data_IF_354622807668
#
_entry.id   IF_354622807668
#
_cell.length_a   1.000
_cell.length_b   1.000
_cell.length_c   1.000
_cell.angle_alpha   90.00
_cell.angle_beta   90.00
_cell.angle_gamma   90.00
#
_symmetry.space_group_name_H-M   'P 1'
#
loop_
_entity.id
_entity.type
_entity.pdbx_description
1 polymer ?
#
# COMPACT_ATOMS: atom_id res chain seq x y z
N UNK A 1 -33.52 88.83 18.40
CA UNK A 1 -32.09 87.33 18.64
C UNK A 1 -32.72 86.31 18.14
N UNK A 2 -32.32 85.80 16.76
CA UNK A 2 -32.70 84.56 16.33
C UNK A 2 -32.97 83.07 16.71
N UNK A 3 -34.10 82.53 16.74
CA UNK A 3 -33.40 81.05 17.04
C UNK A 3 -33.82 80.42 16.02
N UNK A 4 -32.48 79.92 15.38
CA UNK A 4 -32.51 78.42 14.23
C UNK A 4 -33.47 77.24 15.23
N UNK A 5 -34.01 77.05 14.41
CA UNK A 5 -34.88 76.08 15.01
C UNK A 5 -35.08 74.60 14.13
N UNK A 6 -34.38 73.69 13.93
CA UNK A 6 -34.56 72.32 13.21
C UNK A 6 -35.36 71.71 12.13
N UNK A 7 -34.23 71.99 11.18
CA UNK A 7 -34.92 71.04 10.03
C UNK A 7 -33.79 69.86 9.59
N UNK A 8 -33.29 69.47 11.12
CA UNK A 8 -32.53 67.81 10.98
C UNK A 8 -33.00 66.68 10.72
N UNK A 9 -34.84 67.02 11.25
CA UNK A 9 -35.91 65.74 11.37
C UNK A 9 -35.75 64.79 9.81
N UNK A 10 -35.92 66.02 9.05
CA UNK A 10 -36.58 65.36 7.77
C UNK A 10 -35.33 64.34 7.06
N UNK A 11 -34.01 65.37 6.63
CA UNK A 11 -33.22 64.64 6.38
C UNK A 11 -32.51 63.65 7.17
N UNK A 12 -32.30 63.49 8.15
CA UNK A 12 -31.69 62.04 8.79
C UNK A 12 -32.66 60.63 8.30
N UNK A 13 -34.14 61.15 8.48
CA UNK A 13 -35.04 60.10 8.18
C UNK A 13 -34.72 59.25 6.81
N UNK A 14 -34.90 60.89 5.74
CA UNK A 14 -35.20 60.42 4.36
C UNK A 14 -33.21 59.44 3.95
N UNK A 15 -31.92 59.96 4.64
CA UNK A 15 -30.99 60.05 4.61
C UNK A 15 -31.12 58.17 4.99
N UNK A 16 -31.67 58.21 6.05
CA UNK A 16 -32.04 56.55 6.88
C UNK A 16 -32.66 55.43 5.82
N UNK A 17 -33.25 56.15 5.93
CA UNK A 17 -34.56 55.32 4.27
C UNK A 17 -33.88 54.94 3.65
N UNK A 18 -33.04 56.05 2.88
CA UNK A 18 -32.36 55.27 1.61
C UNK A 18 -31.21 54.45 1.51
N UNK A 19 -30.39 54.45 2.49
CA UNK A 19 -29.51 53.20 3.49
C UNK A 19 -30.41 52.63 3.49
N UNK A 20 -31.36 52.08 4.47
CA UNK A 20 -32.00 51.27 4.74
C UNK A 20 -32.45 50.16 3.04
N UNK A 21 -32.96 51.21 2.67
CA UNK A 21 -33.40 50.56 1.20
C UNK A 21 -32.43 49.77 0.38
N UNK A 22 -30.99 50.66 0.42
CA UNK A 22 -29.61 50.58 0.27
C UNK A 22 -29.19 49.08 0.59
N UNK A 23 -29.24 48.33 1.69
CA UNK A 23 -29.01 47.48 2.57
C UNK A 23 -29.88 46.28 2.11
N UNK A 24 -31.23 47.00 1.85
CA UNK A 24 -32.19 45.76 1.56
C UNK A 24 -31.81 45.11 0.05
N UNK A 25 -31.51 46.17 -1.13
CA UNK A 25 -31.06 45.57 -1.96
C UNK A 25 -30.18 45.12 -2.47
N UNK A 26 -29.03 44.91 -1.69
CA UNK A 26 -27.90 44.24 -1.14
C UNK A 26 -28.18 43.11 -0.74
N UNK A 27 -29.18 43.21 0.42
CA UNK A 27 -29.76 41.86 1.06
C UNK A 27 -30.19 40.88 0.46
N UNK A 28 -31.29 41.39 -0.56
CA UNK A 28 -32.04 40.58 -1.66
C UNK A 28 -31.26 39.99 -2.75
N UNK A 29 -30.29 41.17 -3.41
CA UNK A 29 -29.16 40.17 -4.46
C UNK A 29 -28.41 39.34 -3.93
N UNK A 30 -28.07 39.69 -2.64
CA UNK A 30 -27.09 38.24 -2.23
C UNK A 30 -27.89 36.89 -2.15
N UNK A 31 -28.75 36.85 -1.81
CA UNK A 31 -29.95 36.14 -1.19
C UNK A 31 -30.26 35.26 -2.44
N UNK A 32 -30.87 36.14 -3.63
CA UNK A 32 -31.34 35.91 -4.66
C UNK A 32 -29.91 34.79 -5.47
N UNK A 33 -28.65 35.09 -5.17
CA UNK A 33 -27.52 34.77 -5.88
C UNK A 33 -26.30 33.56 -5.15
N UNK A 34 -27.53 33.31 -3.30
CA UNK A 34 -27.12 31.93 -2.83
C UNK A 34 -27.98 30.85 -3.69
N UNK A 35 -28.66 30.60 -3.52
CA UNK A 35 -29.33 28.84 -3.84
C UNK A 35 -28.29 29.02 -5.74
N UNK A 36 -28.03 29.81 -6.85
CA UNK A 36 -27.53 29.71 -7.89
C UNK A 36 -25.98 29.46 -7.71
N UNK A 37 -25.23 29.69 -6.38
CA UNK A 37 -23.81 29.43 -6.25
C UNK A 37 -23.54 28.18 -5.60
N UNK A 38 -24.81 28.07 -4.96
CA UNK A 38 -24.55 26.33 -4.24
C UNK A 38 -24.40 25.46 -5.48
N UNK A 39 -25.69 25.70 -6.22
CA UNK A 39 -26.35 24.76 -7.29
C UNK A 39 -25.35 24.26 -8.34
N UNK A 40 -24.72 25.51 -8.80
CA UNK A 40 -23.11 25.45 -9.52
C UNK A 40 -22.51 24.68 -9.57
N UNK A 41 -21.58 24.72 -7.88
CA UNK A 41 -20.39 24.26 -7.27
C UNK A 41 -21.05 22.81 -7.24
N UNK A 42 -21.94 22.74 -6.31
CA UNK A 42 -22.21 20.77 -6.83
C UNK A 42 -22.74 20.38 -7.77
N UNK A 43 -23.03 20.88 -9.13
CA UNK A 43 -23.25 20.58 -10.04
C UNK A 43 -22.00 20.41 -11.22
N UNK A 44 -20.71 21.55 -10.61
CA UNK A 44 -20.07 20.85 -10.81
C UNK A 44 -18.92 20.23 -10.61
N UNK A 45 -18.80 19.76 -9.29
CA UNK A 45 -18.59 18.81 -8.12
C UNK A 45 -19.17 17.56 -9.01
N UNK A 46 -20.54 17.04 -9.34
CA UNK A 46 -21.14 16.00 -9.53
C UNK A 46 -20.75 15.52 -11.21
N UNK A 47 -20.18 17.15 -11.90
CA UNK A 47 -19.75 16.70 -13.33
C UNK A 47 -18.50 16.08 -13.22
N UNK A 48 -17.51 16.46 -12.38
CA UNK A 48 -16.07 16.06 -12.42
C UNK A 48 -16.33 14.73 -11.69
N UNK A 49 -17.13 14.26 -10.91
CA UNK A 49 -17.22 12.80 -10.41
C UNK A 49 -17.38 11.68 -11.29
N UNK A 50 -18.44 12.35 -12.27
CA UNK A 50 -18.63 11.74 -13.34
C UNK A 50 -17.85 11.71 -14.43
N UNK A 51 -16.68 12.44 -14.43
CA UNK A 51 -15.50 12.55 -15.84
C UNK A 51 -14.59 11.72 -14.61
N UNK A 52 -14.40 11.70 -13.59
CA UNK A 52 -13.32 11.11 -13.29
C UNK A 52 -13.77 9.27 -13.49
N UNK A 53 -14.96 9.20 -12.63
CA UNK A 53 -15.63 7.66 -12.98
C UNK A 53 -15.45 7.21 -14.25
N UNK A 54 -15.37 8.33 -15.14
CA UNK A 54 -16.08 7.51 -16.60
C UNK A 54 -14.23 7.02 -17.23
N UNK A 55 -13.23 8.39 -16.62
CA UNK A 55 -12.37 7.93 -17.15
C UNK A 55 -11.17 6.87 -16.59
N UNK A 56 -11.90 6.51 -15.14
CA UNK A 56 -11.11 5.56 -14.85
C UNK A 56 -11.70 4.41 -15.13
N UNK A 57 -13.01 4.17 -15.74
CA UNK A 57 -13.69 2.88 -16.29
C UNK A 57 -13.12 2.86 -18.03
N UNK A 58 -12.30 3.67 -18.25
CA UNK A 58 -11.55 3.32 -19.31
C UNK A 58 -10.25 2.87 -19.71
N UNK A 59 -9.80 2.04 -20.97
CA UNK A 59 -8.62 1.53 -21.40
C UNK A 59 -7.27 2.88 -20.03
N UNK A 60 -7.81 4.10 -20.31
CA UNK A 60 -6.52 5.10 -20.22
C UNK A 60 -5.52 4.98 -21.96
N UNK A 61 -5.11 6.10 -21.54
CA UNK A 61 -4.75 7.13 -23.20
C UNK A 61 -2.66 6.87 -22.51
N UNK A 62 -1.78 6.97 -23.35
CA UNK A 62 -1.64 5.68 -23.99
C UNK A 62 -2.38 4.26 -23.68
N UNK A 63 -2.38 3.63 -25.03
CA UNK A 63 -2.78 1.98 -24.58
C UNK A 63 -1.83 1.59 -23.61
N UNK A 64 -0.83 1.62 -23.49
CA UNK A 64 0.20 0.78 -22.92
C UNK A 64 1.04 2.06 -21.43
N UNK A 65 -0.31 2.84 -21.11
CA UNK A 65 0.37 4.22 -19.93
C UNK A 65 0.93 3.15 -18.84
N UNK A 66 1.72 3.88 -17.98
CA UNK A 66 2.16 3.94 -17.03
C UNK A 66 2.42 5.19 -16.20
N UNK A 67 2.66 5.26 -14.98
CA UNK A 67 2.59 6.43 -14.30
C UNK A 67 3.76 7.81 -14.74
N UNK A 68 4.43 7.13 -15.59
CA UNK A 68 5.54 8.58 -16.54
C UNK A 68 5.01 8.74 -17.80
N UNK A 69 4.07 7.83 -18.55
CA UNK A 69 3.65 8.63 -19.80
C UNK A 69 1.99 8.93 -19.75
N UNK A 70 1.42 8.68 -18.88
CA UNK A 70 0.10 8.65 -18.63
C UNK A 70 -0.40 9.93 -19.15
N UNK A 71 -1.34 9.79 -20.34
CA UNK A 71 -2.07 11.44 -20.24
C UNK A 71 -3.82 11.05 -19.89
N UNK A 72 -4.18 10.36 -19.71
CA UNK A 72 -5.86 10.03 -19.47
C UNK A 72 -5.81 8.36 -18.89
N UNK A 73 -5.37 8.48 -17.53
CA UNK A 73 -5.75 7.27 -16.20
C UNK A 73 -7.31 6.59 -16.82
N UNK A 74 -6.88 5.62 -16.25
CA UNK A 74 -8.16 4.35 -17.18
C UNK A 74 -7.33 2.99 -16.39
N UNK A 75 -8.06 2.18 -15.72
CA UNK A 75 -7.35 1.15 -15.47
C UNK A 75 -8.07 -0.47 -15.93
N UNK A 76 -9.48 -0.15 -16.75
CA UNK A 76 -10.25 -1.02 -16.99
C UNK A 76 -10.02 -1.84 -18.46
N UNK A 77 -10.09 -2.87 -18.65
CA UNK A 77 -10.24 -3.76 -20.38
C UNK A 77 -11.47 -2.81 -20.90
N UNK A 78 -11.73 -3.78 -22.01
CA UNK A 78 -12.56 -3.56 -23.11
C UNK A 78 -13.97 -4.10 -22.37
N UNK A 79 -13.94 -5.03 -21.06
CA UNK A 79 -14.50 -6.21 -20.95
C UNK A 79 -15.48 -5.28 -19.87
N UNK A 80 -14.89 -4.84 -19.20
CA UNK A 80 -15.08 -3.85 -17.69
C UNK A 80 -14.53 -4.47 -16.63
N UNK A 81 -12.90 -5.64 -16.88
CA UNK A 81 -12.76 -6.15 -15.63
C UNK A 81 -11.79 -4.79 -15.54
N UNK A 82 -11.17 -5.10 -14.46
CA UNK A 82 -9.30 -4.59 -13.93
C UNK A 82 -8.36 -5.17 -14.48
N UNK A 83 -7.69 -4.26 -15.16
CA UNK A 83 -6.35 -4.40 -15.44
C UNK A 83 -5.36 -3.77 -14.40
N UNK A 84 -4.77 -4.98 -13.65
CA UNK A 84 -4.05 -4.87 -12.56
C UNK A 84 -2.90 -4.29 -12.80
N UNK A 85 -2.28 -4.34 -14.04
CA UNK A 85 -0.77 -3.58 -14.47
C UNK A 85 -1.16 -2.05 -14.27
N UNK A 86 -2.29 -1.90 -14.95
CA UNK A 86 -2.57 -0.26 -14.84
C UNK A 86 -3.08 -0.07 -13.85
N UNK A 87 -3.87 -0.41 -12.94
CA UNK A 87 -4.31 -0.07 -11.62
C UNK A 87 -3.04 0.15 -10.71
N UNK A 88 -2.00 -1.08 -10.48
CA UNK A 88 -0.42 -0.83 -9.99
C UNK A 88 -0.20 0.40 -10.39
N UNK A 89 0.11 0.58 -11.86
CA UNK A 89 0.49 1.98 -12.37
C UNK A 89 -0.06 3.50 -11.94
N UNK A 90 -1.73 3.40 -11.72
CA UNK A 90 -2.24 4.66 -11.38
C UNK A 90 -2.38 4.78 -9.67
N UNK A 91 -1.60 3.86 -8.94
CA UNK A 91 -1.45 4.18 -7.42
C UNK A 91 0.66 4.43 -7.32
N UNK A 92 1.04 4.44 -8.52
CA UNK A 92 2.35 4.91 -8.41
C UNK A 92 1.96 6.63 -8.51
N UNK A 93 0.85 7.26 -9.21
CA UNK A 93 0.90 8.75 -9.52
C UNK A 93 0.37 9.44 -8.06
N UNK A 94 1.62 10.53 -7.88
CA UNK A 94 0.92 11.33 -6.74
C UNK A 94 -0.15 11.79 -7.07
N UNK A 95 -0.91 12.17 -5.56
CA UNK A 95 -2.18 12.85 -5.85
C UNK A 95 -2.80 13.79 -5.94
N UNK A 96 -1.39 14.75 -6.11
CA UNK A 96 -1.37 16.21 -6.54
C UNK A 96 -0.85 16.45 -8.54
N UNK A 97 -0.24 15.05 -8.59
CA UNK A 97 -0.34 14.84 -10.62
C UNK A 97 -1.85 14.19 -10.90
N UNK A 98 -2.41 13.13 -9.83
CA UNK A 98 -3.46 12.94 -10.30
C UNK A 98 -4.61 13.98 -10.59
N UNK A 99 -5.01 14.60 -9.52
CA UNK A 99 -5.54 15.43 -9.46
C UNK A 99 -5.85 16.54 -10.99
N UNK A 100 -4.42 17.34 -11.57
CA UNK A 100 -4.17 16.97 -12.90
C UNK A 100 -4.67 16.66 -14.16
N UNK A 101 -4.59 14.92 -13.86
CA UNK A 101 -5.22 14.30 -14.86
C UNK A 101 -6.08 14.28 -14.75
N UNK A 102 -7.04 14.15 -13.79
CA UNK A 102 -8.21 14.09 -14.10
C UNK A 102 -9.06 15.81 -14.40
N UNK A 103 -7.87 16.53 -14.13
CA UNK A 103 -8.56 18.10 -14.44
C UNK A 103 -9.50 18.11 -13.38
N UNK A 104 -9.40 18.02 -12.15
CA UNK A 104 -10.29 18.48 -11.08
C UNK A 104 -9.54 19.15 -9.55
N UNK A 105 -10.64 20.19 -9.52
CA UNK A 105 -10.19 21.66 -8.08
C UNK A 105 -10.07 20.70 -6.58
N UNK A 106 -11.49 19.55 -6.71
CA UNK A 106 -11.58 18.50 -5.81
C UNK A 106 -10.67 17.94 -5.13
N UNK A 107 -10.81 17.41 -4.28
CA UNK A 107 -10.39 16.43 -3.69
C UNK A 107 -11.27 15.13 -3.28
N UNK A 108 -10.25 14.03 -3.70
CA UNK A 108 -11.21 12.90 -4.42
C UNK A 108 -10.30 11.49 -3.54
N UNK A 109 -11.38 10.52 -3.38
CA UNK A 109 -10.72 8.92 -2.85
C UNK A 109 -11.95 8.14 -3.35
N UNK A 110 -11.01 7.03 -4.12
CA UNK A 110 -11.59 6.01 -4.73
C UNK A 110 -11.10 4.55 -4.05
N UNK A 111 -12.45 3.50 -3.51
CA UNK A 111 -11.70 1.75 -3.08
C UNK A 111 -13.07 1.34 -3.71
N UNK A 112 -12.69 -0.10 -3.53
CA UNK A 112 -13.75 -0.93 -4.18
C UNK A 112 -14.46 -1.40 -2.73
N UNK A 113 -15.27 -2.24 -3.36
CA UNK A 113 -16.00 -2.75 -2.15
C UNK A 113 -16.92 -4.22 -3.14
N UNK A 114 -16.96 -5.16 -1.77
CA UNK A 114 -17.65 -6.26 -2.49
C UNK A 114 -19.42 -5.87 -2.41
N UNK A 115 -20.49 -6.94 -2.69
CA UNK A 115 -21.86 -6.72 -3.05
C UNK A 115 -22.28 -6.14 -1.18
N UNK A 116 -21.63 -7.10 -0.15
CA UNK A 116 -22.11 -6.91 1.11
C UNK A 116 -21.47 -5.24 1.42
N UNK A 117 -20.94 -4.91 0.72
CA UNK A 117 -20.28 -3.13 1.45
C UNK A 117 -18.73 -3.41 1.94
N UNK A 118 -18.40 -4.78 1.66
CA UNK A 118 -16.90 -4.42 2.97
C UNK A 118 -15.73 -4.08 1.82
N UNK A 119 -14.81 -2.97 2.13
CA UNK A 119 -13.55 -2.53 1.53
C UNK A 119 -12.89 -4.09 0.69
N UNK A 120 -12.59 -3.74 -0.16
CA UNK A 120 -11.64 -4.95 -0.80
C UNK A 120 -9.56 -4.27 -1.33
N UNK A 121 -9.22 -5.23 -0.79
CA UNK A 121 -7.86 -5.37 -1.34
C UNK A 121 -7.86 -5.80 -3.22
N UNK A 122 -7.20 -4.83 -3.63
CA UNK A 122 -7.24 -4.88 -5.18
C UNK A 122 -5.40 -4.64 -5.07
N UNK A 123 -4.81 -6.06 -5.90
CA UNK A 123 -3.38 -5.27 -5.92
C UNK A 123 -2.77 -5.31 -4.78
N UNK A 124 -3.12 -5.39 -3.45
CA UNK A 124 -2.34 -4.95 -2.64
C UNK A 124 -2.40 -2.89 -2.68
N UNK A 125 -3.84 -2.72 -2.74
CA UNK A 125 -4.53 -1.30 -2.59
C UNK A 125 -5.41 -1.75 -2.05
N UNK A 126 -6.01 -0.91 -0.66
CA UNK A 126 -7.25 -0.50 -0.48
C UNK A 126 -8.14 0.63 -0.34
N UNK A 127 -7.31 1.53 -1.60
CA UNK A 127 -7.90 2.53 -2.28
C UNK A 127 -6.79 3.39 -2.81
N UNK A 128 -7.06 4.63 -3.45
CA UNK A 128 -6.70 5.55 -4.45
C UNK A 128 -6.68 7.43 -4.29
N UNK A 129 -6.11 7.91 -4.17
CA UNK A 129 -6.49 9.62 -3.92
C UNK A 129 -6.11 10.29 -2.45
N UNK A 130 -6.58 11.27 -1.67
CA UNK A 130 -6.72 11.49 -0.73
C UNK A 130 -5.90 10.74 0.26
N UNK A 131 -5.04 11.30 1.10
CA UNK A 131 -4.44 11.10 2.11
C UNK A 131 -5.51 11.00 3.46
N UNK A 132 -6.02 12.06 3.37
CA UNK A 132 -6.93 12.66 4.52
C UNK A 132 -8.27 10.88 5.00
N UNK A 133 -8.45 10.25 3.71
CA UNK A 133 -9.04 9.40 3.98
C UNK A 133 -8.60 7.91 4.31
N UNK A 134 -8.53 7.59 5.55
CA UNK A 134 -7.68 6.63 6.61
C UNK A 134 -7.92 5.23 5.55
N UNK A 135 -7.51 4.72 4.59
CA UNK A 135 -7.66 3.34 4.89
C UNK A 135 -6.47 2.35 5.12
N UNK A 136 -6.75 1.54 6.03
CA UNK A 136 -5.59 0.57 6.25
C UNK A 136 -5.94 -1.09 6.13
N UNK A 137 -4.79 -1.47 6.23
CA UNK A 137 -5.43 -3.32 6.18
C UNK A 137 -6.01 -3.19 7.85
N UNK A 138 -6.97 -3.92 7.81
CA UNK A 138 -7.49 -4.67 9.27
C UNK A 138 -6.70 -6.16 9.12
N UNK A 139 -4.97 -6.00 9.84
CA UNK A 139 -4.31 -6.80 9.88
C UNK A 139 -3.68 -6.61 11.42
N UNK A 140 -3.23 -7.18 12.50
CA UNK A 140 -2.30 -7.09 13.44
C UNK A 140 -1.52 -7.57 12.83
N UNK A 141 -0.10 -6.43 12.64
CA UNK A 141 1.31 -6.54 11.89
C UNK A 141 2.16 -6.50 13.24
N UNK A 142 3.38 -7.42 13.25
CA UNK A 142 4.97 -7.06 14.10
C UNK A 142 6.33 -7.14 12.95
N UNK A 143 6.58 -6.18 13.00
CA UNK A 143 8.02 -5.91 12.45
C UNK A 143 9.32 -6.64 13.97
N UNK A 144 10.33 -6.99 13.62
CA UNK A 144 11.47 -7.18 14.13
C UNK A 144 12.32 -6.75 13.67
N UNK A 145 13.17 -6.46 13.72
CA UNK A 145 15.05 -6.01 13.17
C UNK A 145 15.98 -5.99 14.25
N UNK A 146 17.27 -6.22 13.80
CA UNK A 146 18.29 -6.03 14.54
C UNK A 146 18.83 -4.53 14.19
N UNK A 147 20.14 -4.60 12.68
CA UNK A 147 20.50 -3.75 12.31
C UNK A 147 20.29 -2.98 11.28
N UNK A 148 19.66 -3.45 10.42
CA UNK A 148 18.94 -3.42 9.63
C UNK A 148 17.34 -2.90 9.01
N UNK A 149 16.95 -1.58 8.66
CA UNK A 149 15.47 -1.47 9.36
C UNK A 149 14.66 -0.98 8.15
N UNK A 150 15.06 -1.69 7.01
CA UNK A 150 14.84 -1.39 5.16
C UNK A 150 12.94 -1.27 5.18
N UNK A 151 12.18 -2.14 5.94
CA UNK A 151 10.81 -2.21 6.20
C UNK A 151 10.61 -1.59 7.16
N UNK A 152 11.16 -0.59 8.38
CA UNK A 152 10.44 -0.26 9.47
C UNK A 152 9.89 0.57 8.90
N UNK A 153 9.89 2.01 8.28
CA UNK A 153 8.60 2.84 7.76
C UNK A 153 7.15 2.53 7.17
N UNK A 154 8.01 1.37 6.19
CA UNK A 154 6.91 0.68 5.73
C UNK A 154 6.05 -0.38 6.54
N UNK A 155 6.29 -0.77 7.65
CA UNK A 155 5.82 -1.38 8.26
C UNK A 155 4.78 -0.63 9.19
N UNK A 156 5.46 0.38 9.33
CA UNK A 156 4.86 1.41 10.59
C UNK A 156 3.48 2.02 9.88
N UNK A 157 3.55 2.89 8.45
CA UNK A 157 2.55 3.66 8.08
C UNK A 157 2.12 2.57 7.26
N UNK A 158 2.28 1.00 6.57
CA UNK A 158 1.16 0.44 5.53
C UNK A 158 0.16 -0.40 6.92
N UNK A 159 0.69 -0.84 7.99
CA UNK A 159 0.19 -1.75 8.93
C UNK A 159 0.07 -1.57 9.98
N UNK A 160 0.46 -0.39 10.44
CA UNK A 160 0.35 -0.02 11.89
C UNK A 160 0.98 -1.29 12.95
N UNK A 161 2.08 -1.60 12.38
CA UNK A 161 2.63 -2.70 12.90
C UNK A 161 3.54 -2.35 14.23
N UNK A 162 3.43 -3.15 15.06
CA UNK A 162 3.81 -2.86 16.48
C UNK A 162 5.59 -3.33 16.34
N UNK A 163 6.45 -2.26 16.36
CA UNK A 163 7.96 -2.64 16.20
C UNK A 163 8.64 -2.92 17.36
N UNK A 164 9.58 -4.36 16.93
CA UNK A 164 10.34 -4.61 17.79
C UNK A 164 11.75 -4.53 17.17
N UNK A 165 12.78 -3.50 18.09
CA UNK A 165 14.01 -3.40 17.57
C UNK A 165 14.78 -4.01 18.61
N UNK A 166 15.81 -5.15 17.96
CA UNK A 166 17.23 -5.93 19.05
C UNK A 166 17.97 -5.18 19.37
N UNK A 167 17.76 -4.63 20.86
CA UNK A 167 18.69 -4.14 21.81
C UNK A 167 19.49 -5.19 22.86
N UNK A 168 18.74 -6.16 23.01
CA UNK A 168 18.65 -7.36 23.38
C UNK A 168 18.20 -8.34 23.27
N UNK A 169 18.56 -10.14 24.10
CA UNK A 169 17.74 -11.12 23.54
C UNK A 169 16.56 -10.89 24.20
N UNK A 170 15.51 -9.70 24.96
CA UNK A 170 14.60 -9.88 25.30
C UNK A 170 13.54 -9.51 24.91
N UNK A 171 14.01 -8.69 23.69
CA UNK A 171 13.28 -7.96 22.78
C UNK A 171 12.50 -8.65 21.79
N UNK A 172 12.88 -9.93 21.34
CA UNK A 172 12.42 -11.23 20.70
C UNK A 172 11.28 -11.79 21.30
N UNK A 173 11.93 -12.28 22.55
CA UNK A 173 10.83 -12.79 23.92
C UNK A 173 9.82 -12.29 23.97
N UNK A 174 9.63 -10.70 23.49
CA UNK A 174 8.35 -10.24 23.82
C UNK A 174 7.79 -10.07 22.79
N UNK A 175 8.11 -10.40 21.73
CA UNK A 175 7.55 -10.54 20.31
C UNK A 175 6.83 -11.82 19.80
N UNK A 176 7.23 -12.70 20.75
CA UNK A 176 7.06 -14.28 21.00
C UNK A 176 5.81 -14.28 21.79
N UNK A 177 6.57 -13.86 23.21
CA UNK A 177 5.05 -14.05 24.26
C UNK A 177 3.68 -13.01 23.61
N UNK A 178 3.64 -12.17 22.43
CA UNK A 178 2.85 -11.85 21.91
C UNK A 178 2.24 -12.36 20.96
N UNK A 179 2.90 -13.38 20.26
CA UNK A 179 2.82 -13.97 18.44
C UNK A 179 1.11 -14.01 18.57
N UNK A 180 0.78 -14.84 19.51
CA UNK A 180 -1.16 -14.61 19.25
C UNK A 180 -1.83 -13.85 18.74
N UNK A 181 -1.16 -12.40 19.06
CA UNK A 181 -1.68 -10.80 18.66
C UNK A 181 -1.61 -11.22 17.15
N UNK A 182 -0.97 -11.35 16.28
CA UNK A 182 -0.14 -11.06 15.45
C UNK A 182 -0.91 -12.04 14.30
N UNK A 183 -1.31 -11.31 12.77
CA UNK A 183 -1.53 -12.61 11.76
C UNK A 183 -0.30 -11.93 10.80
N UNK A 184 0.50 -11.33 10.64
CA UNK A 184 1.26 -10.93 9.81
C UNK A 184 2.61 -10.36 11.17
N UNK A 185 3.66 -11.01 10.62
CA UNK A 185 5.03 -11.13 11.42
C UNK A 185 6.34 -10.71 10.84
N UNK A 186 7.01 -9.56 10.29
CA UNK A 186 8.15 -9.79 9.33
C UNK A 186 9.43 -9.61 10.15
N UNK A 187 10.38 -10.51 9.69
CA UNK A 187 11.65 -10.50 10.67
C UNK A 187 12.91 -10.64 9.83
N UNK A 188 13.32 -9.25 10.18
CA UNK A 188 14.62 -8.51 9.37
C UNK A 188 16.08 -8.82 9.88
N UNK A 189 16.49 -9.47 8.81
CA UNK A 189 17.83 -10.20 9.14
C UNK A 189 18.30 -10.63 10.69
N UNK A 190 17.46 -11.47 10.96
CA UNK A 190 17.43 -11.94 13.06
C UNK A 190 19.18 -12.77 13.02
N UNK A 191 19.71 -12.14 13.65
CA UNK A 191 21.32 -12.60 14.12
C UNK A 191 20.70 -13.68 15.61
N UNK A 192 19.81 -14.08 15.64
CA UNK A 192 19.36 -15.19 16.67
C UNK A 192 20.81 -16.67 16.90
N UNK A 193 20.90 -16.58 18.28
CA UNK A 193 22.15 -17.57 18.81
C UNK A 193 21.03 -18.81 18.66
N UNK A 194 22.40 -19.64 18.40
CA UNK A 194 21.74 -21.07 18.72
C UNK A 194 20.46 -21.52 19.98
N UNK A 195 20.84 -20.83 21.56
CA UNK A 195 20.06 -21.06 22.20
C UNK A 195 18.75 -20.46 21.92
N UNK A 196 18.59 -18.83 21.64
CA UNK A 196 17.41 -18.05 21.18
C UNK A 196 16.80 -19.02 20.21
N UNK A 197 17.56 -19.41 19.02
CA UNK A 197 16.28 -20.23 18.23
C UNK A 197 15.49 -21.44 18.28
N UNK A 198 16.40 -21.75 19.55
CA UNK A 198 15.88 -23.42 20.00
C UNK A 198 14.80 -23.21 20.87
N UNK A 199 14.72 -21.70 21.70
CA UNK A 199 13.63 -21.17 22.72
C UNK A 199 12.74 -20.94 21.59
N UNK A 200 12.22 -20.38 20.17
CA UNK A 200 11.41 -19.52 20.06
C UNK A 200 10.85 -20.36 18.49
N UNK A 201 11.78 -21.50 18.08
CA UNK A 201 11.39 -22.29 17.13
C UNK A 201 10.08 -23.16 16.88
N UNK A 202 9.35 -23.69 17.98
CA UNK A 202 8.13 -23.79 18.06
C UNK A 202 7.20 -23.30 17.75
N UNK A 203 7.29 -22.19 19.32
CA UNK A 203 6.38 -21.14 18.80
C UNK A 203 5.64 -20.42 17.77
N UNK A 204 6.85 -20.02 16.91
CA UNK A 204 6.84 -19.47 15.21
C UNK A 204 6.20 -20.45 14.20
N UNK A 205 6.49 -22.04 14.71
CA UNK A 205 5.93 -22.67 13.98
C UNK A 205 4.84 -23.23 14.13
N UNK A 206 4.21 -23.03 15.55
CA UNK A 206 2.99 -23.01 16.25
C UNK A 206 2.19 -22.42 15.41
N UNK A 207 2.24 -21.16 15.26
CA UNK A 207 2.03 -20.04 15.16
C UNK A 207 1.82 -19.83 13.48
N UNK A 208 2.72 -20.30 12.83
CA UNK A 208 2.81 -20.28 10.92
C UNK A 208 1.85 -21.41 10.62
N UNK A 209 1.48 -22.14 11.42
CA UNK A 209 0.54 -23.51 11.17
C UNK A 209 -0.34 -23.84 11.06
N UNK A 210 -1.03 -22.34 12.21
CA UNK A 210 -2.53 -22.18 12.59
C UNK A 210 -3.07 -20.91 11.79
N UNK A 211 -2.09 -20.22 11.14
CA UNK A 211 -2.42 -19.58 10.35
C UNK A 211 -1.67 -18.41 10.11
N UNK A 212 -0.74 -18.20 10.69
CA UNK A 212 0.49 -17.13 10.72
C UNK A 212 0.86 -17.20 9.19
N UNK A 213 1.59 -15.39 8.64
CA UNK A 213 1.36 -15.10 7.94
C UNK A 213 3.06 -14.55 8.56
N UNK A 214 4.42 -15.45 7.49
CA UNK A 214 5.71 -14.83 8.03
C UNK A 214 6.46 -14.34 6.82
N UNK A 215 7.10 -13.30 7.15
CA UNK A 215 8.00 -12.81 6.24
C UNK A 215 9.11 -12.33 6.53
N UNK A 216 10.34 -13.37 6.03
CA UNK A 216 11.91 -12.65 6.35
C UNK A 216 12.61 -12.83 5.61
N UNK A 217 13.90 -12.28 6.10
CA UNK A 217 15.16 -12.24 5.37
C UNK A 217 15.79 -12.58 6.55
N UNK A 218 17.26 -13.00 5.74
CA UNK A 218 18.00 -13.73 6.79
C UNK A 218 19.11 -13.51 7.34
N UNK A 219 19.56 -12.91 8.43
CA UNK A 219 21.04 -13.24 8.65
C UNK A 219 21.19 -14.57 10.39
N UNK A 220 20.81 -15.22 10.05
CA UNK A 220 21.10 -16.66 11.72
C UNK A 220 21.94 -17.12 11.81
N UNK A 221 23.06 -15.95 12.12
CA UNK A 221 24.41 -15.92 12.84
C UNK A 221 24.65 -17.04 14.11
N UNK A 222 24.99 -18.53 14.03
CA UNK A 222 25.10 -19.34 15.02
C UNK A 222 23.81 -20.03 14.59
N UNK A 223 22.70 -20.05 14.13
CA UNK A 223 21.68 -20.77 14.00
C UNK A 223 21.42 -21.63 12.35
N UNK A 224 22.43 -21.47 11.14
CA UNK A 224 22.44 -21.54 10.67
C UNK A 224 22.90 -22.96 10.40
N UNK A 225 21.78 -23.81 9.11
CA UNK A 225 21.62 -24.96 8.93
C UNK A 225 20.91 -25.88 9.59
N UNK A 226 19.89 -24.79 10.63
CA UNK A 226 18.82 -25.48 11.34
C UNK A 226 17.37 -25.17 10.34
N UNK A 227 16.79 -26.16 10.78
CA UNK A 227 15.15 -26.25 10.22
C UNK A 227 14.56 -25.41 10.73
N UNK A 228 13.61 -24.10 9.89
CA UNK A 228 12.66 -23.67 10.70
C UNK A 228 11.54 -23.68 9.60
N UNK A 229 10.30 -23.78 9.78
CA UNK A 229 9.10 -23.72 8.83
C UNK A 229 9.47 -24.64 7.42
N UNK A 230 9.88 -26.27 7.78
CA UNK A 230 10.37 -26.80 6.51
C UNK A 230 11.92 -26.44 6.17
N UNK A 231 12.40 -25.24 5.61
CA UNK A 231 13.46 -25.18 5.32
C UNK A 231 14.55 -24.78 6.18
N UNK A 232 15.57 -25.42 5.88
CA UNK A 232 17.66 -25.40 6.20
C UNK A 232 17.69 -23.46 5.85
N UNK A 233 18.18 -22.62 6.16
CA UNK A 233 19.09 -21.45 6.30
C UNK A 233 20.09 -21.39 6.36
N UNK A 234 20.75 -20.33 5.56
CA UNK A 234 22.05 -20.92 5.05
C UNK A 234 22.40 -19.33 4.78
N UNK A 235 24.27 -18.42 5.51
CA UNK A 235 24.62 -18.08 5.11
C UNK A 235 25.65 -18.09 3.69
N UNK A 236 25.81 -17.21 2.89
CA UNK A 236 27.22 -17.82 2.10
C UNK A 236 28.49 -17.04 2.53
N UNK A 237 29.80 -18.32 2.72
CA UNK A 237 30.71 -17.40 3.32
C UNK A 237 31.54 -16.48 2.15
N UNK A 238 32.12 -16.01 2.48
CA UNK A 238 33.30 -14.63 1.93
C UNK A 238 32.80 -13.56 2.25
N UNK A 239 33.82 -12.65 2.17
CA UNK A 239 34.18 -11.21 2.67
C UNK A 239 32.81 -10.53 1.98
N UNK A 240 32.24 -9.62 3.02
CA UNK A 240 30.86 -8.71 2.86
C UNK A 240 30.69 -8.15 1.97
N UNK A 241 31.69 -8.18 0.31
CA UNK A 241 31.61 -7.02 -0.63
C UNK A 241 31.74 -7.48 -2.16
N UNK A 242 31.21 -9.14 -2.30
CA UNK A 242 31.06 -9.39 -3.47
C UNK A 242 29.43 -9.77 -3.52
N UNK A 243 29.15 -8.69 -4.30
CA UNK A 243 27.49 -8.40 -4.99
C UNK A 243 27.25 -10.00 -5.95
N UNK A 244 26.57 -10.47 -5.42
CA UNK A 244 25.94 -12.08 -5.94
C UNK A 244 24.79 -11.71 -6.29
N UNK A 245 24.30 -11.71 -8.00
CA UNK A 245 23.56 -11.95 -8.58
C UNK A 245 22.74 -12.65 -8.25
N UNK A 246 21.11 -12.96 -8.67
CA UNK A 246 20.21 -13.76 -8.38
C UNK A 246 19.08 -13.63 -9.62
N UNK A 247 19.18 -14.90 -10.36
CA UNK A 247 17.94 -14.74 -11.50
C UNK A 247 16.65 -15.03 -11.14
N UNK A 248 15.63 -14.06 -11.50
CA UNK A 248 14.21 -15.04 -11.13
C UNK A 248 13.98 -15.96 -12.25
N UNK A 249 14.06 -17.25 -11.98
CA UNK A 249 13.45 -17.76 -12.43
C UNK A 249 12.26 -18.82 -12.45
N UNK A 250 11.08 -18.12 -11.80
CA UNK A 250 9.96 -18.01 -12.26
C UNK A 250 8.94 -17.02 -11.28
N UNK A 251 8.09 -16.41 -12.47
CA UNK A 251 7.16 -15.26 -12.03
C UNK A 251 6.37 -15.95 -10.95
N UNK A 252 5.97 -14.77 -10.05
CA UNK A 252 4.91 -15.36 -9.19
C UNK A 252 4.10 -13.84 -9.66
N UNK A 253 2.30 -14.59 -8.95
CA UNK A 253 1.20 -14.02 -9.06
C UNK A 253 1.58 -12.47 -7.76
N UNK A 254 1.94 -12.58 -6.35
CA UNK A 254 2.39 -12.22 -5.36
C UNK A 254 3.77 -11.27 -5.32
N UNK A 255 4.97 -12.00 -5.60
CA UNK A 255 5.82 -11.06 -5.84
C UNK A 255 6.07 -10.07 -7.43
N UNK A 256 6.34 -9.31 -6.79
CA UNK A 256 6.90 -8.42 -8.41
C UNK A 256 7.99 -8.09 -9.32
N UNK A 257 8.65 -9.33 -9.57
CA UNK A 257 9.45 -9.20 -10.49
C UNK A 257 9.38 -10.56 -11.44
N UNK A 258 9.79 -9.94 -12.72
CA UNK A 258 9.61 -10.81 -14.38
C UNK A 258 10.40 -11.91 -14.00
N UNK A 259 10.20 -12.65 -15.37
CA UNK A 259 11.79 -13.75 -15.39
C UNK A 259 13.08 -13.35 -15.98
N UNK A 260 13.79 -14.22 -15.77
CA UNK A 260 15.09 -13.53 -15.62
C UNK A 260 15.81 -12.18 -15.02
N UNK A 261 14.27 -11.34 -14.54
CA UNK A 261 15.48 -9.83 -13.99
C UNK A 261 15.98 -10.51 -12.83
N UNK A 262 17.41 -9.47 -12.54
CA UNK A 262 18.57 -9.81 -12.12
C UNK A 262 18.28 -8.95 -10.54
N UNK A 263 18.95 -9.77 -9.91
CA UNK A 263 18.81 -8.74 -8.33
C UNK A 263 20.25 -9.28 -7.62
N UNK A 264 20.84 -8.26 -7.44
CA UNK A 264 21.76 -7.94 -6.36
C UNK A 264 21.18 -7.94 -4.93
N UNK A 265 22.25 -8.80 -4.55
CA UNK A 265 22.06 -8.93 -2.60
C UNK A 265 23.28 -8.66 -1.94
N UNK A 266 23.02 -7.47 -1.28
CA UNK A 266 24.41 -6.93 -0.63
C UNK A 266 24.65 -8.02 0.65
N UNK A 267 23.93 -8.92 0.42
CA UNK A 267 24.32 -9.92 1.32
C UNK A 267 23.45 -11.41 0.99
N UNK A 268 24.27 -12.31 0.96
CA UNK A 268 23.83 -13.46 0.37
C UNK A 268 23.55 -14.61 1.56
N UNK A 269 22.03 -15.30 1.39
CA UNK A 269 21.50 -16.00 2.04
C UNK A 269 20.41 -16.37 1.28
N UNK A 270 20.35 -18.68 1.48
CA UNK A 270 19.91 -18.82 1.01
C UNK A 270 19.04 -19.97 2.10
N UNK A 271 17.92 -20.73 1.45
CA UNK A 271 16.95 -21.81 1.68
C UNK A 271 17.40 -23.32 1.11
N UNK A 272 17.71 -24.59 1.99
CA UNK A 272 17.28 -25.45 1.17
C UNK A 272 15.95 -26.46 2.00
N UNK A 273 15.82 -26.99 0.73
CA UNK A 273 13.87 -27.47 1.16
C UNK A 273 14.80 -28.99 1.66
N UNK A 274 13.69 -29.14 2.79
CA UNK A 274 14.03 -30.29 3.44
C UNK A 274 12.57 -31.04 3.64
N UNK A 275 11.66 -30.36 3.92
CA UNK A 275 10.29 -30.78 4.17
C UNK A 275 8.81 -30.39 3.24
N UNK A 276 9.61 -29.33 2.83
CA UNK A 276 8.17 -28.46 2.22
C UNK A 276 8.01 -29.27 0.59
N UNK A 277 8.73 -29.90 -0.19
CA UNK A 277 8.44 -30.57 -1.15
C UNK A 277 8.17 -29.52 -2.20
N UNK A 278 7.11 -30.38 -3.03
CA UNK A 278 6.27 -29.76 -3.96
C UNK A 278 5.71 -28.43 -3.55
N UNK A 279 5.13 -27.59 -2.74
CA UNK A 279 5.01 -26.76 -2.63
C UNK A 279 5.71 -25.84 -2.06
N UNK A 280 6.99 -25.72 -2.28
CA UNK A 280 7.84 -24.72 -2.81
C UNK A 280 7.40 -24.00 -3.96
N UNK A 281 7.01 -22.66 -3.52
CA UNK A 281 7.12 -21.69 -4.78
C UNK A 281 8.80 -21.36 -4.78
N UNK A 282 9.75 -21.87 -5.49
CA UNK A 282 10.80 -21.14 -6.01
C UNK A 282 11.04 -20.33 -7.12
N UNK A 283 11.16 -18.82 -6.69
CA UNK A 283 11.20 -17.25 -7.13
C UNK A 283 12.40 -17.23 -7.86
N UNK A 284 13.35 -17.01 -7.27
CA UNK A 284 14.82 -16.54 -7.70
C UNK A 284 15.86 -17.35 -7.16
N UNK A 285 16.75 -17.61 -8.29
CA UNK A 285 17.80 -18.17 -7.51
C UNK A 285 19.12 -17.67 -7.98
N UNK A 286 20.23 -17.78 -6.69
CA UNK A 286 21.66 -17.46 -7.03
C UNK A 286 22.41 -18.16 -8.24
N UNK A 287 22.77 -16.98 -8.91
CA UNK A 287 23.65 -17.46 -10.19
C UNK A 287 24.74 -18.19 -9.96
N UNK A 288 25.97 -18.82 -10.72
CA UNK A 288 26.80 -19.83 -10.26
C UNK A 288 27.56 -18.50 -10.74
N UNK A 289 28.99 -18.10 -9.41
CA UNK A 289 29.95 -17.85 -9.44
C UNK A 289 30.72 -18.32 -10.30
N UNK A 290 31.64 -17.10 -11.65
CA UNK A 290 32.58 -17.67 -12.40
C UNK A 290 33.98 -17.81 -11.69
N UNK A 291 33.95 -18.09 -9.91
CA UNK A 291 34.99 -18.15 -9.00
C UNK A 291 34.90 -19.61 -8.73
N UNK A 292 36.10 -20.27 -9.31
CA UNK A 292 36.51 -21.52 -8.61
C UNK A 292 36.74 -21.78 -6.99
N UNK A 293 35.52 -21.78 -6.56
CA UNK A 293 35.47 -22.06 -4.77
C UNK A 293 34.31 -23.09 -5.05
N UNK A 294 35.38 -24.43 -4.78
CA UNK A 294 34.94 -26.02 -4.87
C UNK A 294 33.78 -26.29 -4.10
N UNK A 295 32.66 -25.69 -3.48
CA UNK A 295 31.52 -25.68 -3.05
C UNK A 295 30.78 -24.24 -3.17
N UNK A 296 29.61 -25.74 -3.92
CA UNK A 296 28.24 -25.82 -3.79
C UNK A 296 27.41 -24.34 -3.91
N UNK A 297 27.47 -23.35 -4.73
CA UNK A 297 26.90 -22.63 -5.10
C UNK A 297 25.72 -22.42 -6.29
N UNK A 298 25.79 -23.70 -6.56
CA UNK A 298 24.79 -24.22 -7.78
C UNK A 298 23.28 -23.61 -7.43
N UNK A 299 22.67 -22.73 -7.72
CA UNK A 299 21.12 -23.14 -8.22
C UNK A 299 20.71 -22.91 -6.63
N UNK A 300 20.88 -22.34 -5.93
CA UNK A 300 20.41 -22.31 -4.53
C UNK A 300 19.27 -21.14 -4.08
N UNK A 301 18.43 -21.10 -3.79
CA UNK A 301 17.38 -20.68 -3.62
C UNK A 301 17.39 -19.13 -2.86
N UNK A 302 17.07 -18.08 -3.55
CA UNK A 302 17.22 -16.89 -3.15
C UNK A 302 16.36 -16.04 -2.57
N UNK A 303 14.80 -16.54 -3.45
CA UNK A 303 13.43 -15.87 -3.46
C UNK A 303 12.49 -17.27 -2.84
N UNK A 304 11.76 -17.19 -2.22
CA UNK A 304 10.77 -18.64 -2.42
C UNK A 304 9.24 -18.27 -1.58
N UNK A 305 8.37 -18.92 -1.64
CA UNK A 305 7.44 -19.15 -0.63
C UNK A 305 6.94 -20.23 -1.03
N UNK A 306 6.19 -20.22 0.42
CA UNK A 306 5.64 -21.51 0.97
C UNK A 306 4.66 -21.79 1.84
N UNK A 307 3.23 -22.56 1.26
CA UNK A 307 2.82 -22.57 3.11
C UNK A 307 2.74 -23.47 3.95
N UNK A 308 2.82 -23.48 5.08
CA UNK A 308 2.96 -23.65 6.42
C UNK A 308 2.16 -24.06 7.13
N UNK A 309 1.40 -25.21 7.27
CA UNK A 309 -0.26 -25.40 7.67
C UNK A 309 -1.17 -24.95 7.44
N UNK A 310 -1.72 -23.85 8.02
CA UNK A 310 -2.94 -23.30 7.10
C UNK A 310 -2.47 -21.67 7.33
N UNK A 311 -0.78 -21.57 7.64
CA UNK A 311 -0.14 -20.24 7.05
C UNK A 311 0.80 -20.29 5.72
N UNK A 312 1.39 -19.59 5.95
CA UNK A 312 2.21 -19.28 4.36
C UNK A 312 3.62 -17.96 5.14
N UNK A 313 4.50 -18.62 4.39
CA UNK A 313 5.70 -18.05 4.40
C UNK A 313 6.40 -17.35 3.07
N UNK A 314 6.83 -16.55 3.21
CA UNK A 314 7.51 -15.64 2.60
C UNK A 314 9.37 -15.25 2.73
N UNK A 315 10.04 -15.74 2.15
CA UNK A 315 11.94 -15.74 2.13
C UNK A 315 12.49 -14.65 1.19
N UNK A 316 12.98 -14.00 1.40
CA UNK A 316 14.11 -13.42 0.41
C UNK A 316 15.50 -13.03 1.51
N UNK A 317 16.54 -13.15 0.50
CA UNK A 317 17.52 -13.29 0.49
C UNK A 317 18.04 -12.25 1.67
N UNK A 318 18.14 -11.53 1.37
CA UNK A 318 18.03 -9.98 2.09
C UNK A 318 17.32 -8.79 1.53
N UNK A 319 16.63 -7.96 2.53
CA UNK A 319 16.14 -6.80 2.05
C UNK A 319 16.19 -5.90 1.52
N UNK A 320 18.08 -5.53 1.43
CA UNK A 320 19.12 -4.77 0.76
C UNK A 320 19.87 -5.42 -0.26
N UNK A 321 19.08 -4.94 -1.71
CA UNK A 321 19.47 -5.34 -2.78
C UNK A 321 19.28 -4.35 -3.79
N UNK A 322 20.35 -4.43 -5.01
CA UNK A 322 19.95 -3.71 -6.51
C UNK A 322 18.83 -5.06 -7.26
N UNK A 323 17.94 -3.86 -7.65
CA UNK A 323 16.74 -4.52 -8.78
C UNK A 323 17.34 -4.14 -10.19
N UNK A 324 18.42 -4.66 -10.87
CA UNK A 324 18.25 -3.90 -12.78
C UNK A 324 17.17 -3.59 -13.45
N UNK A 325 15.97 -4.07 -13.01
CA UNK A 325 15.18 -3.79 -13.83
C UNK A 325 13.97 -2.31 -13.28
N UNK A 326 14.28 -2.30 -11.88
CA UNK A 326 13.57 -1.13 -11.31
C UNK A 326 14.08 -0.53 -9.91
N UNK A 327 13.08 -0.36 -8.81
CA UNK A 327 13.63 0.19 -7.09
C UNK A 327 13.18 -1.14 -6.75
N UNK A 328 14.13 -1.67 -6.07
CA UNK A 328 13.96 -3.21 -5.26
C UNK A 328 13.23 -2.95 -4.34
N UNK A 329 13.13 -1.77 -3.57
CA UNK A 329 12.23 -1.55 -1.87
C UNK A 329 10.84 -1.56 -2.12
N UNK A 330 10.37 -0.85 -3.51
CA UNK A 330 9.03 -0.29 -4.11
C UNK A 330 8.52 -1.80 -4.63
N UNK A 331 9.67 -2.88 -5.11
CA UNK A 331 8.51 -4.31 -5.40
C UNK A 331 8.81 -5.16 -4.46
N UNK A 332 9.43 -5.03 -3.13
CA UNK A 332 9.32 -5.47 -1.84
C UNK A 332 8.27 -5.64 -1.58
N UNK A 333 7.82 -4.15 -1.12
CA UNK A 333 6.71 -3.44 -0.85
C UNK A 333 5.38 -4.11 -1.17
N UNK A 334 5.40 -3.83 -2.61
CA UNK A 334 4.50 -4.03 -3.45
C UNK A 334 3.84 -5.44 -3.05
N UNK A 335 5.30 -6.05 -3.04
CA UNK A 335 5.19 -7.98 -2.85
C UNK A 335 4.48 -8.07 -1.67
N UNK A 336 4.65 -7.64 -0.32
CA UNK A 336 4.50 -7.56 0.48
C UNK A 336 2.79 -7.77 0.74
N UNK A 337 2.52 -6.24 0.07
CA UNK A 337 0.78 -5.74 0.22
C UNK A 337 0.28 -6.82 -0.69
N UNK A 338 0.85 -7.28 -1.50
CA UNK A 338 -0.09 -8.43 -2.35
C UNK A 338 -0.18 -9.89 -1.72
N UNK A 339 1.00 -9.94 -1.13
CA UNK A 339 0.93 -11.55 -0.56
C UNK A 339 -0.09 -11.47 0.21
N UNK A 340 -0.29 -10.78 1.29
CA UNK A 340 -0.41 -10.58 2.66
C UNK A 340 -2.20 -10.90 1.96
N UNK A 341 -2.65 -10.12 1.76
CA UNK A 341 -4.05 -9.89 1.07
C UNK A 341 -5.00 -9.99 1.99
N UNK A 342 -4.58 -8.84 2.64
CA UNK A 342 -5.19 -8.61 3.97
C UNK A 342 -6.90 -7.64 3.76
N UNK A 343 -7.68 -7.81 4.56
CA UNK A 343 -8.86 -7.47 4.17
C UNK A 343 -8.80 -5.70 4.36
N UNK A 344 -9.06 -4.53 4.09
CA UNK A 344 -9.24 -3.00 4.47
C UNK A 344 -10.30 -2.93 5.09
N UNK A 345 -10.38 -2.16 6.08
CA UNK A 345 -10.95 -1.64 7.55
C UNK A 345 -11.86 -0.47 6.65
N UNK A 346 -13.41 -1.21 6.90
CA UNK A 346 -14.11 0.19 6.48
C UNK A 346 -13.51 1.77 6.08
N UNK A 347 -14.36 2.46 4.87
CA UNK A 347 -13.93 3.37 5.11
C UNK A 347 -14.86 4.41 6.01
N UNK A 348 -13.55 5.21 6.80
CA UNK A 348 -13.68 6.07 7.53
C UNK A 348 -13.86 7.50 7.21
N UNK A 349 -15.14 8.00 6.45
CA UNK A 349 -15.43 9.17 5.92
C UNK A 349 -15.54 10.40 6.85
N UNK A 350 -15.69 10.05 7.79
CA UNK A 350 -15.88 11.25 9.04
C UNK A 350 -14.97 12.58 9.26
N UNK A 351 -13.53 12.11 8.79
CA UNK A 351 -12.72 13.35 9.41
C UNK A 351 -12.81 14.03 7.94
N UNK A 352 -13.98 14.34 7.41
CA UNK A 352 -13.62 15.14 6.14
C UNK A 352 -14.65 15.96 6.02
N UNK A 353 -14.29 17.11 6.70
CA UNK A 353 -14.71 18.35 6.87
C UNK A 353 -15.37 18.74 5.71
N UNK A 354 -16.46 18.66 5.10
CA UNK A 354 -16.99 19.07 3.87
C UNK A 354 -18.32 20.27 4.06
N UNK A 355 -18.49 21.08 3.38
CA UNK A 355 -19.60 21.59 2.83
C UNK A 355 -20.81 20.29 1.78
N UNK A 356 -19.50 20.12 1.36
CA UNK A 356 -20.40 19.22 -0.15
C UNK A 356 -19.44 18.25 -0.34
N UNK A 357 -20.06 16.82 -0.62
CA UNK A 357 -19.83 15.63 -0.76
C UNK A 357 -20.53 14.92 -1.59
N UNK A 358 -19.75 14.32 -2.71
CA UNK A 358 -20.33 13.54 -3.64
C UNK A 358 -20.25 12.11 -3.67
N UNK A 359 -20.92 11.35 -3.48
CA UNK A 359 -20.55 9.81 -4.30
C UNK A 359 -21.15 9.09 -5.74
N UNK A 360 -20.03 8.31 -6.11
CA UNK A 360 -20.49 7.98 -7.32
C UNK A 360 -20.01 6.69 -7.33
N UNK A 361 -20.49 5.48 -8.15
CA UNK A 361 -20.37 4.38 -8.07
C UNK A 361 -20.31 3.83 -9.54
N UNK A 362 -19.34 2.27 -9.26
CA UNK A 362 -19.24 1.96 -10.25
C UNK A 362 -19.00 0.54 -10.10
N UNK A 363 -19.79 -0.74 -11.00
CA UNK A 363 -19.51 -2.09 -11.27
C UNK A 363 -18.14 -2.60 -12.29
N UNK A 364 -17.75 -3.18 -11.70
CA UNK A 364 -16.42 -3.44 -12.60
C UNK A 364 -15.95 -5.26 -12.44
N UNK A 365 -15.55 -5.78 -12.99
CA UNK A 365 -15.04 -7.27 -12.51
C UNK A 365 -13.82 -7.34 -11.87
N UNK A 366 -13.22 -8.18 -11.10
CA UNK A 366 -11.97 -8.26 -10.40
C UNK A 366 -11.62 -9.85 -10.08
N UNK A 367 -11.15 -10.37 -10.55
CA UNK A 367 -11.09 -11.83 -10.63
C UNK A 367 -11.99 -12.74 -10.78
N UNK A 368 -13.05 -12.57 -11.59
CA UNK A 368 -14.28 -13.13 -11.88
C UNK A 368 -15.03 -12.90 -11.35
N UNK A 369 -15.07 -12.01 -10.29
CA UNK A 369 -16.43 -11.17 -9.28
C UNK A 369 -16.78 -9.78 -9.18
N UNK A 370 -17.82 -9.80 -9.07
CA UNK A 370 -18.38 -8.43 -9.27
C UNK A 370 -18.01 -7.31 -7.75
N UNK A 371 -17.09 -6.17 -8.39
CA UNK A 371 -16.93 -5.71 -7.99
C UNK A 371 -17.05 -3.88 -7.82
N UNK A 372 -17.48 -3.60 -6.74
CA UNK A 372 -18.04 -1.45 -6.87
C UNK A 372 -16.74 -1.15 -6.38
N UNK A 373 -16.31 -0.09 -7.27
CA UNK A 373 -16.01 1.00 -7.29
C UNK A 373 -16.72 2.25 -6.55
N UNK A 374 -16.22 2.72 -5.48
CA UNK A 374 -16.71 3.59 -4.71
C UNK A 374 -15.85 4.88 -5.07
N UNK A 375 -16.58 6.24 -5.58
CA UNK A 375 -15.64 7.07 -5.53
C UNK A 375 -15.91 8.18 -4.79
N UNK A 376 -15.54 8.66 -4.00
CA UNK A 376 -15.74 10.20 -3.11
C UNK A 376 -15.46 11.72 -4.07
N UNK A 377 -15.84 12.23 -3.65
CA UNK A 377 -15.59 13.39 -4.20
C UNK A 377 -15.92 15.05 -3.48
N UNK A 378 -15.15 15.62 -2.84
CA UNK A 378 -15.21 17.21 -2.06
C UNK A 378 -14.61 18.56 -2.41
N UNK A 379 -15.24 18.88 -1.71
CA UNK A 379 -14.61 20.76 -1.68
C UNK A 379 -14.39 20.71 -0.35
#
# INVERSE_FOLDING_TARGET
MGFKKSQAFYSDFIISTFIFAVILLIYFAYIADLPNRDAVSLGNLITDAKAISSSLMSPGQPSNWNANNVIRAGFVDSNNKIDNAKFTELNKISYNKSKKLFSTNYDYFAFFANESGDAQNIEGFCGFGSAEVNISYNIKAAYYYKDEDKLRQFMTDAFEADIYQYQSEQDIDELIQNIGNYNFIVIESPEFSTSTFNSIRDDIEDWASSGGIFMLSARPVAAQGRQLLGAKFYKVSGDAGSDKPATVVREDEFVAFNYADQIIFNQVYYIEDTLIGSNLFDIARLNESDVEIEDIMDNKIAIARWPYGEGKVLFFSDFDADYLAGDFQQALEASTKKWIKARCLPVDISRIKREKLVKFERLLVYNSDIVKMVLYLWQ
#
